data_IF_723991250584
#
_entry.id   IF_723991250584
#
_cell.length_a   1.000
_cell.length_b   1.000
_cell.length_c   1.000
_cell.angle_alpha   90.00
_cell.angle_beta   90.00
_cell.angle_gamma   90.00
#
_symmetry.space_group_name_H-M   'P 1'
#
loop_
_entity.id
_entity.type
_entity.pdbx_description
1 polymer ?
#
# COMPACT_ATOMS: atom_id res chain seq x y z
N UNK A 1 -4.10 -7.64 18.95
CA UNK A 1 -3.33 -7.63 18.19
C UNK A 1 -1.69 -7.54 17.97
N UNK A 2 -1.28 -8.43 17.57
CA UNK A 2 0.45 -8.87 17.51
C UNK A 2 1.02 -7.37 16.93
N UNK A 3 1.82 -6.41 17.77
CA UNK A 3 2.82 -5.17 17.04
C UNK A 3 3.98 -6.12 16.46
N UNK A 4 4.50 -5.49 15.47
CA UNK A 4 5.44 -5.99 14.84
C UNK A 4 6.64 -4.96 15.05
N UNK A 5 7.89 -5.49 15.60
CA UNK A 5 8.52 -5.23 16.17
C UNK A 5 10.05 -4.69 15.22
N UNK A 6 10.95 -3.29 14.92
CA UNK A 6 12.19 -3.22 14.27
C UNK A 6 11.96 -3.27 12.42
N UNK A 7 12.97 -3.36 11.76
CA UNK A 7 12.77 -3.59 10.41
C UNK A 7 11.45 -4.35 9.52
N UNK A 8 11.01 -3.84 8.42
CA UNK A 8 10.04 -4.41 8.23
C UNK A 8 10.05 -4.73 6.66
N UNK A 9 11.29 -5.50 6.58
CA UNK A 9 11.43 -5.91 5.09
C UNK A 9 10.58 -7.14 4.30
N UNK A 10 10.03 -6.76 3.38
CA UNK A 10 8.77 -7.57 2.79
C UNK A 10 9.10 -9.10 2.69
N UNK A 11 10.54 -9.87 3.25
CA UNK A 11 10.66 -11.06 3.94
C UNK A 11 9.82 -11.59 5.10
N UNK A 12 10.33 -10.60 5.91
CA UNK A 12 9.72 -10.65 7.65
C UNK A 12 8.29 -10.38 7.54
N UNK A 13 7.35 -9.50 6.40
CA UNK A 13 5.91 -9.61 6.50
C UNK A 13 5.58 -10.72 6.28
N UNK A 14 6.15 -11.56 5.15
CA UNK A 14 6.03 -12.58 4.70
C UNK A 14 5.66 -14.01 5.54
N UNK A 15 6.85 -14.03 6.28
CA UNK A 15 7.12 -15.20 6.85
C UNK A 15 6.35 -14.70 8.14
N UNK A 16 5.37 -13.99 8.37
CA UNK A 16 4.81 -13.52 9.61
C UNK A 16 2.93 -13.96 8.81
N UNK A 17 3.02 -13.66 7.62
CA UNK A 17 1.97 -14.06 6.77
C UNK A 17 1.44 -15.43 6.38
N UNK A 18 2.80 -16.04 6.75
CA UNK A 18 2.49 -17.50 6.35
C UNK A 18 2.18 -17.85 7.63
N UNK A 19 2.88 -17.96 8.62
CA UNK A 19 2.35 -18.35 9.64
C UNK A 19 0.91 -18.18 10.52
N UNK A 20 0.60 -17.09 9.88
CA UNK A 20 -0.91 -16.34 9.97
C UNK A 20 -1.89 -17.41 9.59
N UNK A 21 -1.51 -17.69 8.25
CA UNK A 21 -1.87 -18.92 7.25
C UNK A 21 -2.05 -20.23 7.66
N UNK A 22 -1.07 -21.03 8.56
CA UNK A 22 -0.65 -22.15 8.84
C UNK A 22 -1.43 -22.15 9.76
N UNK A 23 -1.26 -20.99 10.70
CA UNK A 23 -1.81 -21.66 11.88
C UNK A 23 -3.52 -21.58 12.32
N UNK A 24 -4.10 -21.08 11.29
CA UNK A 24 -5.71 -21.07 11.33
C UNK A 24 -5.96 -22.09 10.02
N UNK A 25 -4.91 -22.46 9.36
CA UNK A 25 -5.75 -23.57 8.20
C UNK A 25 -5.84 -23.28 7.17
N UNK A 26 -5.55 -22.19 6.58
CA UNK A 26 -6.13 -20.92 5.75
C UNK A 26 -5.51 -21.31 4.41
N UNK A 27 -4.42 -22.14 4.46
CA UNK A 27 -3.83 -22.96 2.87
C UNK A 27 -4.81 -23.33 2.03
N UNK A 28 -4.51 -23.09 0.59
CA UNK A 28 -5.45 -22.78 -0.44
C UNK A 28 -7.37 -21.66 -0.19
N UNK A 29 -7.50 -21.81 0.67
CA UNK A 29 -8.69 -21.07 1.27
C UNK A 29 -8.38 -19.41 0.67
N UNK A 30 -7.45 -18.61 0.61
CA UNK A 30 -7.31 -17.47 0.39
C UNK A 30 -7.18 -17.08 -1.17
N UNK A 31 -8.42 -16.67 -1.72
CA UNK A 31 -8.75 -16.61 -3.22
C UNK A 31 -7.98 -15.37 -3.51
N UNK A 32 -7.89 -13.71 -2.50
CA UNK A 32 -7.69 -12.80 -2.85
C UNK A 32 -7.08 -11.87 -1.70
N UNK A 33 -5.98 -11.07 -1.66
CA UNK A 33 -5.27 -9.84 -0.65
C UNK A 33 -5.84 -8.70 -1.55
N UNK A 34 -5.98 -7.80 -0.38
CA UNK A 34 -6.06 -6.19 -0.40
C UNK A 34 -5.08 -6.08 0.41
N UNK A 35 -4.09 -4.92 -0.45
CA UNK A 35 -3.59 -4.07 0.12
C UNK A 35 -2.68 -3.08 -0.70
N UNK A 36 -2.02 -2.16 0.16
CA UNK A 36 -1.91 -1.09 0.04
C UNK A 36 -0.46 -0.86 -1.22
N UNK A 37 -0.02 -0.02 -2.02
CA UNK A 37 1.08 -0.44 -3.01
C UNK A 37 2.73 -0.16 -2.22
N UNK A 38 2.68 -0.49 -0.58
CA UNK A 38 3.97 -0.27 -0.13
C UNK A 38 5.21 -1.27 -0.57
N UNK A 39 6.12 -1.09 -1.19
CA UNK A 39 7.10 -2.14 -1.96
C UNK A 39 7.05 -3.36 -1.12
N UNK A 40 7.22 -3.46 0.42
CA UNK A 40 7.73 -4.16 1.09
C UNK A 40 6.15 -5.13 1.21
N UNK A 41 5.25 -4.76 0.87
CA UNK A 41 4.04 -5.87 1.43
C UNK A 41 3.48 -5.79 -0.25
N UNK A 42 3.81 -5.44 -1.31
CA UNK A 42 3.94 -5.94 -2.55
C UNK A 42 4.89 -6.80 -2.73
N UNK A 43 6.37 -7.07 -2.21
CA UNK A 43 6.59 -8.17 -2.10
C UNK A 43 6.25 -9.19 -1.49
N UNK A 44 5.86 -9.32 -0.06
CA UNK A 44 5.33 -10.12 0.10
C UNK A 44 3.93 -11.23 0.37
N UNK A 45 3.15 -10.07 -0.76
CA UNK A 45 2.04 -10.90 -0.57
C UNK A 45 2.11 -10.59 -2.29
N UNK A 46 3.09 -11.18 -3.35
CA UNK A 46 3.21 -11.14 -5.13
C UNK A 46 2.79 -12.65 -5.29
N UNK A 47 2.73 -13.69 -4.29
CA UNK A 47 2.52 -15.04 -4.06
C UNK A 47 1.45 -15.74 -4.65
N UNK A 48 1.05 -15.61 -5.88
CA UNK A 48 -0.39 -16.33 -5.80
C UNK A 48 -0.74 -17.75 -5.29
N UNK A 49 0.08 -18.83 -5.19
CA UNK A 49 0.15 -19.86 -4.88
C UNK A 49 -0.24 -20.03 -3.53
N UNK A 50 0.16 -18.66 -2.35
CA UNK A 50 -0.44 -18.80 -1.39
C UNK A 50 -1.74 -17.93 -0.45
N UNK A 51 -1.70 -16.39 -1.75
CA UNK A 51 -2.26 -15.52 -1.45
C UNK A 51 -2.98 -15.11 -2.66
N UNK A 52 -3.59 -15.78 -3.84
CA UNK A 52 -4.35 -15.60 -4.61
C UNK A 52 -4.50 -14.42 -5.23
N UNK A 53 -5.03 -13.61 -6.12
CA UNK A 53 -5.05 -12.39 -6.23
C UNK A 53 -4.76 -11.24 -5.57
N UNK A 54 -3.77 -10.37 -5.89
CA UNK A 54 -3.60 -9.30 -5.32
C UNK A 54 -4.20 -8.53 -5.86
N UNK A 55 -4.92 -7.51 -4.96
CA UNK A 55 -5.88 -6.39 -5.49
C UNK A 55 -5.44 -5.25 -4.54
N UNK A 56 -5.26 -4.15 -5.09
CA UNK A 56 -4.91 -2.79 -4.83
C UNK A 56 -6.38 -1.98 -3.56
N UNK A 57 -5.92 -1.76 -2.32
CA UNK A 57 -6.87 -1.17 -1.81
C UNK A 57 -7.37 0.13 -1.92
N UNK A 58 -8.75 0.32 -2.17
CA UNK A 58 -9.49 1.60 -2.61
C UNK A 58 -9.20 2.69 -1.72
N UNK A 59 -9.11 2.75 -1.08
CA UNK A 59 -8.86 3.63 0.12
C UNK A 59 -7.39 4.36 0.04
N UNK A 60 -6.16 3.14 -0.15
CA UNK A 60 -5.45 3.75 -0.16
C UNK A 60 -4.51 4.77 -1.78
N UNK A 61 -5.39 4.04 -2.67
CA UNK A 61 -5.64 4.60 -3.71
C UNK A 61 -6.37 6.04 -3.61
N UNK A 62 -7.68 6.32 -3.80
CA UNK A 62 -8.02 7.36 -3.18
C UNK A 62 -7.55 8.14 -2.24
N UNK A 63 -6.75 8.10 -1.30
CA UNK A 63 -6.13 8.64 -0.59
C UNK A 63 -4.85 9.43 -1.26
N UNK A 64 -3.68 8.60 -2.19
CA UNK A 64 -2.96 9.13 -2.93
C UNK A 64 -3.77 10.01 -4.31
N UNK A 65 -5.07 9.90 -4.42
CA UNK A 65 -5.52 11.07 -5.74
C UNK A 65 -5.86 12.27 -5.27
N UNK A 66 -6.28 12.26 -3.99
CA UNK A 66 -7.16 13.24 -3.25
C UNK A 66 -5.50 14.11 -3.05
N UNK A 67 -4.78 13.40 -2.19
CA UNK A 67 -3.41 14.22 -1.79
C UNK A 67 -2.41 15.00 -2.80
N UNK A 68 -2.57 13.91 -4.38
CA UNK A 68 -1.70 14.53 -5.37
C UNK A 68 -2.04 15.06 -6.29
N UNK A 69 -3.65 15.62 -6.04
CA UNK A 69 -4.52 16.47 -6.55
C UNK A 69 -3.92 18.03 -5.28
N UNK A 70 -4.66 17.92 -4.62
CA UNK A 70 -4.31 18.62 -3.45
C UNK A 70 -2.97 19.71 -3.97
N UNK A 71 -1.70 18.64 -3.83
CA UNK A 71 -0.45 19.19 -3.99
C UNK A 71 -0.53 19.86 -5.34
N UNK A 72 -0.76 19.10 -6.46
CA UNK A 72 -0.89 20.10 -7.84
C UNK A 72 -1.64 21.13 -7.73
N UNK A 73 -2.80 21.60 -6.90
CA UNK A 73 -3.43 22.68 -6.76
C UNK A 73 -2.70 23.91 -6.00
N UNK A 74 -2.21 23.24 -5.34
CA UNK A 74 -0.92 24.52 -4.17
C UNK A 74 0.05 24.53 -4.91
N UNK A 75 0.59 24.23 -6.38
CA UNK A 75 1.81 24.38 -6.83
C UNK A 75 1.41 25.25 -8.00
N UNK A 76 -0.14 24.98 -8.70
CA UNK A 76 -0.76 26.22 -9.46
C UNK A 76 -0.89 27.25 -8.97
N UNK A 77 -1.58 27.49 -7.58
CA UNK A 77 -1.50 28.72 -6.98
C UNK A 77 -0.32 29.56 -6.93
N UNK A 78 0.73 28.97 -6.65
CA UNK A 78 1.76 29.84 -6.06
C UNK A 78 2.67 30.32 -7.40
N UNK A 79 2.52 29.32 -8.52
CA UNK A 79 2.91 30.35 -9.80
C UNK A 79 1.72 31.35 -10.75
N UNK A 80 0.71 31.37 -10.08
CA UNK A 80 0.00 32.40 -10.29
C UNK A 80 0.14 33.23 -9.96
N UNK A 81 0.52 33.37 -8.31
CA UNK A 81 1.04 34.36 -7.31
C UNK A 81 2.44 35.12 -7.71
N UNK A 82 3.56 34.80 -8.27
CA UNK A 82 4.28 35.11 -8.77
C UNK A 82 4.05 35.40 -10.15
N UNK A 83 3.09 35.35 -11.23
CA UNK A 83 3.14 35.73 -12.27
C UNK A 83 2.34 36.72 -12.02
N UNK A 84 1.72 37.60 -11.04
CA UNK A 84 1.03 38.02 -10.67
C UNK A 84 1.92 39.21 -9.99
N UNK A 85 3.19 39.12 -9.72
CA UNK A 85 4.12 39.51 -8.99
C UNK A 85 4.88 40.62 -9.85
N UNK A 86 4.98 40.10 -11.39
CA UNK A 86 5.99 40.50 -11.79
C UNK A 86 5.21 41.58 -13.41
N UNK A 87 4.21 41.89 -13.16
CA UNK A 87 3.62 42.75 -14.13
C UNK A 87 3.13 44.08 -13.23
#
# INVERSE_FOLDING_TARGET
FRRFHGRHFGQRVRNHLVRIVEKFQLESKIVAIVSDNGGDMHFATQYPEMFGVRLHCLAHALNLTVTNGLQLWKKGKKQDSIADLTK
#
